data_IF_955022484252
#
_entry.id   IF_955022484252
#
_cell.length_a   1.000
_cell.length_b   1.000
_cell.length_c   1.000
_cell.angle_alpha   90.00
_cell.angle_beta   90.00
_cell.angle_gamma   90.00
#
_symmetry.space_group_name_H-M   'P 1'
#
loop_
_entity.id
_entity.type
_entity.pdbx_description
1 polymer ?
#
# COMPACT_ATOMS: atom_id res chain seq x y z
N UNK A 1 -4.15 18.96 4.92
CA UNK A 1 -4.81 17.73 4.88
C UNK A 1 -5.61 16.98 3.87
N UNK A 2 -5.54 15.72 3.95
CA UNK A 2 -6.22 14.62 3.17
C UNK A 2 -7.80 15.06 2.87
N UNK A 3 -8.02 14.83 1.59
CA UNK A 3 -9.51 14.98 1.18
C UNK A 3 -9.93 14.03 1.38
N UNK A 4 -11.60 13.75 1.36
CA UNK A 4 -12.16 12.86 2.04
C UNK A 4 -12.22 11.52 1.21
N UNK A 5 -12.08 11.69 -0.32
CA UNK A 5 -12.00 10.50 -1.26
C UNK A 5 -10.66 10.04 -1.38
N UNK A 6 -9.90 10.65 -1.15
CA UNK A 6 -8.09 10.06 -1.15
C UNK A 6 -8.26 8.99 0.17
N UNK A 7 -8.77 9.15 1.71
CA UNK A 7 -8.84 8.48 2.82
C UNK A 7 -10.11 7.52 2.32
N UNK A 8 -10.71 7.37 1.57
CA UNK A 8 -11.48 6.30 1.29
C UNK A 8 -10.44 5.54 0.18
N UNK A 9 -9.98 5.81 -0.53
CA UNK A 9 -9.12 5.20 -1.91
C UNK A 9 -7.53 4.47 -1.03
N UNK A 10 -7.44 4.87 0.16
CA UNK A 10 -6.13 4.52 1.61
C UNK A 10 -7.01 3.75 1.76
N UNK A 11 -8.40 3.46 2.12
CA UNK A 11 -8.96 2.62 3.03
C UNK A 11 -9.24 1.53 2.01
N UNK A 12 -9.17 1.11 1.11
CA UNK A 12 -9.36 0.26 -0.13
C UNK A 12 -8.08 -0.23 -0.24
N UNK A 13 -6.90 0.53 -0.40
CA UNK A 13 -5.19 0.28 -0.53
C UNK A 13 -5.23 -1.30 0.10
N UNK A 14 -5.69 -0.86 1.91
CA UNK A 14 -5.22 -1.43 2.97
C UNK A 14 -5.91 -2.57 2.83
N UNK A 15 -7.20 -2.35 2.38
CA UNK A 15 -8.04 -3.76 2.80
C UNK A 15 -7.60 -4.58 1.82
N UNK A 16 -6.98 -4.30 0.30
CA UNK A 16 -6.21 -4.91 -0.70
C UNK A 16 -4.91 -5.29 -0.29
N UNK A 17 -3.85 -4.58 0.12
CA UNK A 17 -2.35 -5.23 0.63
C UNK A 17 -2.96 -6.07 1.90
N UNK A 18 -3.66 -6.37 2.72
CA UNK A 18 -4.12 -6.85 3.83
C UNK A 18 -4.42 -8.05 3.10
N UNK A 19 -5.86 -8.59 2.34
CA UNK A 19 -6.19 -9.58 1.81
C UNK A 19 -5.14 -10.33 1.06
N UNK A 20 -4.24 -9.57 0.56
CA UNK A 20 -3.34 -10.20 -0.23
C UNK A 20 -2.31 -10.80 0.42
N UNK A 21 -1.75 -10.06 1.29
CA UNK A 21 -0.88 -10.80 2.62
C UNK A 21 -1.09 -12.11 3.29
N UNK A 22 -2.45 -11.90 3.50
CA UNK A 22 -3.77 -12.75 4.50
C UNK A 22 -3.55 -14.08 3.00
N UNK A 23 -3.71 -14.13 1.96
CA UNK A 23 -4.03 -15.47 0.89
C UNK A 23 -2.84 -15.68 0.68
N UNK A 24 -1.72 -14.93 0.42
CA UNK A 24 -0.41 -14.70 -0.41
C UNK A 24 0.38 -14.63 0.08
N UNK A 25 0.88 -13.47 1.02
CA UNK A 25 1.86 -12.86 1.27
C UNK A 25 2.23 -13.60 2.93
N UNK A 26 2.90 -12.51 3.67
CA UNK A 26 3.51 -12.92 4.77
C UNK A 26 2.41 -13.39 6.18
N UNK A 27 1.14 -12.55 6.14
CA UNK A 27 0.09 -13.00 7.10
C UNK A 27 -0.44 -14.23 6.90
N UNK A 28 -0.27 -15.19 6.16
CA UNK A 28 -0.64 -16.02 5.39
C UNK A 28 0.01 -17.48 6.07
N UNK A 29 1.13 -16.94 6.92
CA UNK A 29 2.03 -17.76 7.61
C UNK A 29 2.39 -17.21 9.31
N UNK A 30 2.30 -18.21 10.32
CA UNK A 30 2.41 -17.54 11.74
C UNK A 30 3.17 -16.49 12.45
N UNK A 31 4.50 -16.60 11.37
CA UNK A 31 5.65 -15.73 11.77
C UNK A 31 5.80 -14.48 11.28
N UNK A 32 4.98 -14.06 9.81
CA UNK A 32 5.02 -13.21 9.13
C UNK A 32 4.79 -11.67 9.96
N UNK A 33 4.86 -10.46 9.34
CA UNK A 33 5.24 -9.53 10.05
C UNK A 33 4.64 -8.42 8.78
N UNK A 34 3.79 -7.74 8.88
CA UNK A 34 3.38 -6.41 7.86
C UNK A 34 3.63 -5.38 9.13
N UNK A 35 4.96 -4.05 8.36
CA UNK A 35 4.87 -2.84 8.91
C UNK A 35 4.75 -1.83 8.00
N UNK A 36 4.08 -1.02 8.79
CA UNK A 36 3.71 -0.05 7.72
C UNK A 36 3.95 1.34 8.57
N UNK A 37 5.21 1.81 7.41
CA UNK A 37 5.53 3.13 7.53
C UNK A 37 4.80 4.36 6.70
N UNK A 38 4.91 5.72 8.14
CA UNK A 38 4.43 6.79 7.42
C UNK A 38 5.22 7.95 7.41
N UNK A 39 5.51 8.80 6.84
CA UNK A 39 6.16 10.30 7.48
C UNK A 39 5.01 11.32 6.48
N UNK A 40 5.58 12.64 7.01
CA UNK A 40 5.27 14.13 5.90
C UNK A 40 6.09 14.36 5.82
N UNK A 41 6.62 14.42 4.66
CA UNK A 41 7.91 14.93 4.20
C UNK A 41 8.05 16.31 3.31
N UNK A 42 9.18 17.45 3.49
CA UNK A 42 8.68 18.43 2.48
C UNK A 42 9.42 18.16 0.98
N UNK A 43 8.61 18.53 -0.14
CA UNK A 43 8.64 18.35 -1.52
C UNK A 43 9.72 19.02 -1.56
N UNK A 44 9.93 18.89 -3.35
CA UNK A 44 11.09 20.14 -3.76
C UNK A 44 10.43 21.63 -3.85
N UNK A 45 9.17 21.46 -4.05
CA UNK A 45 9.20 23.12 -4.37
C UNK A 45 7.97 23.54 -2.75
N UNK A 46 8.36 22.83 -1.69
CA UNK A 46 8.23 23.06 -0.27
C UNK A 46 6.62 22.75 0.39
N UNK A 47 6.19 21.96 -0.87
CA UNK A 47 4.76 21.51 -0.25
C UNK A 47 4.86 20.30 0.56
N UNK A 48 3.78 20.34 1.41
CA UNK A 48 3.93 18.36 2.21
C UNK A 48 3.34 17.73 1.50
N UNK A 49 4.22 16.66 1.29
CA UNK A 49 3.99 15.60 0.84
C UNK A 49 3.81 14.15 1.63
N UNK A 50 2.74 13.66 1.49
CA UNK A 50 2.98 12.50 2.51
C UNK A 50 3.16 11.38 1.86
N UNK A 51 3.67 10.39 2.57
CA UNK A 51 4.92 9.45 2.16
C UNK A 51 3.97 8.14 2.80
N UNK A 52 3.82 7.04 2.32
CA UNK A 52 3.28 5.30 3.05
C UNK A 52 4.01 4.33 2.51
N UNK A 53 4.41 3.41 3.27
CA UNK A 53 5.55 2.45 2.69
C UNK A 53 4.56 1.14 3.72
N UNK A 54 4.55 0.19 2.87
CA UNK A 54 4.33 -1.16 2.81
C UNK A 54 5.19 -2.02 3.15
N UNK A 55 5.46 -2.74 4.32
CA UNK A 55 6.42 -3.74 4.20
C UNK A 55 5.97 -4.99 4.87
N UNK A 56 6.45 -6.40 3.91
CA UNK A 56 6.02 -7.65 4.19
C UNK A 56 7.54 -8.23 4.78
N UNK A 57 7.66 -9.03 6.05
CA UNK A 57 8.69 -9.61 6.61
C UNK A 57 8.36 -11.18 7.00
N UNK A 58 9.45 -11.61 6.59
CA UNK A 58 9.22 -12.84 7.44
C UNK A 58 8.37 -14.23 6.72
N UNK A 59 8.15 -13.70 5.33
CA UNK A 59 7.58 -14.07 4.33
C UNK A 59 7.87 -15.84 4.07
N UNK A 60 6.85 -16.78 3.16
CA UNK A 60 7.17 -17.97 2.07
C UNK A 60 8.45 -17.10 0.65
N UNK A 61 9.39 -18.04 0.44
CA UNK A 61 9.79 -17.44 -0.81
C UNK A 61 8.99 -16.95 -1.72
N UNK A 62 8.86 -15.91 -2.58
CA UNK A 62 7.90 -15.24 -3.31
C UNK A 62 7.80 -16.08 -4.35
N UNK A 63 7.11 -17.39 -4.53
CA UNK A 63 6.79 -18.31 -6.00
C UNK A 63 5.95 -17.29 -7.15
N UNK A 64 6.83 -16.94 -7.83
CA UNK A 64 6.57 -15.79 -9.32
C UNK A 64 5.23 -16.16 -9.67
N UNK A 65 4.26 -15.13 -9.63
CA UNK A 65 3.49 -14.86 -10.18
C UNK A 65 2.74 -13.52 -9.51
N UNK A 66 2.87 -12.16 -9.25
CA UNK A 66 1.99 -11.33 -8.78
C UNK A 66 1.24 -10.89 -10.01
N UNK A 67 -0.43 -11.70 -9.72
CA UNK A 67 -1.51 -11.50 -10.36
C UNK A 67 -1.89 -10.53 -10.49
N UNK A 68 -1.89 -9.77 -11.48
CA UNK A 68 -2.49 -8.23 -11.63
C UNK A 68 -3.61 -8.39 -11.86
N UNK A 69 -4.57 -8.20 -10.70
CA UNK A 69 -5.80 -8.14 -10.44
C UNK A 69 -6.35 -6.52 -10.43
N UNK A 70 -7.75 -6.83 -10.04
CA UNK A 70 -8.14 -5.62 -9.26
C UNK A 70 -7.55 -4.58 -8.29
N UNK A 71 -7.09 -5.37 -7.25
CA UNK A 71 -6.29 -5.19 -6.32
C UNK A 71 -4.69 -4.17 -6.39
N UNK A 72 -4.31 -4.24 -7.94
CA UNK A 72 -3.29 -3.73 -8.94
C UNK A 72 -3.45 -2.50 -9.01
N UNK A 73 -4.80 -2.37 -9.71
CA UNK A 73 -5.27 -1.13 -10.04
C UNK A 73 -5.73 -0.21 -8.95
N UNK A 74 -6.36 -0.01 -7.95
CA UNK A 74 -6.22 -0.03 -6.68
C UNK A 74 -5.20 0.58 -6.45
N UNK A 75 -4.12 -0.11 -6.57
CA UNK A 75 -3.12 0.60 -5.56
C UNK A 75 -1.79 1.07 -6.29
N UNK A 76 -1.85 0.79 -7.82
CA UNK A 76 -0.84 1.52 -8.69
C UNK A 76 -1.86 2.48 -9.53
N UNK A 77 -2.79 2.85 -9.20
CA UNK A 77 -3.25 3.91 -10.21
C UNK A 77 -4.14 4.68 -9.21
N UNK A 78 -5.50 4.07 -8.57
CA UNK A 78 -6.52 5.12 -8.31
C UNK A 78 -5.97 5.42 -6.96
N UNK A 79 -5.07 4.63 -5.76
CA UNK A 79 -4.58 5.62 -4.61
C UNK A 79 -4.02 6.64 -5.16
N UNK A 80 -2.77 6.48 -5.78
CA UNK A 80 -1.56 7.67 -6.28
C UNK A 80 -2.76 8.49 -6.89
N UNK A 81 -3.39 8.62 -7.59
CA UNK A 81 -4.14 9.19 -8.36
C UNK A 81 -4.86 10.15 -7.11
N UNK A 82 -5.23 9.65 -6.30
CA UNK A 82 -6.35 10.42 -5.35
C UNK A 82 -5.52 10.69 -4.20
N UNK A 83 -4.43 10.39 -4.41
CA UNK A 83 -3.64 11.32 -3.06
C UNK A 83 -2.93 12.30 -3.89
N UNK A 84 -2.98 12.80 -5.47
CA UNK A 84 -2.09 13.42 -6.07
C UNK A 84 -0.86 13.48 -6.03
N UNK A 85 -0.51 11.81 -5.74
CA UNK A 85 1.11 11.20 -5.86
C UNK A 85 1.17 9.81 -6.66
N UNK A 86 1.99 9.21 -6.63
CA UNK A 86 2.45 7.84 -7.38
C UNK A 86 2.68 6.98 -6.61
N UNK A 87 3.02 5.51 -7.04
CA UNK A 87 2.73 4.61 -6.38
C UNK A 87 3.25 3.15 -7.17
#
# INVERSE_FOLDING_TARGET
MLKPNAVQYLGIAFHELATNSAKYGVLSHPVGQVEIEWAITTGANGEEVFGLVWHEHDGPPLDGEKRRGFGSVVLKRITPQALGGTG
#
